data_IF_861182697052
#
_entry.id   IF_861182697052
#
_cell.length_a   1.000
_cell.length_b   1.000
_cell.length_c   1.000
_cell.angle_alpha   90.00
_cell.angle_beta   90.00
_cell.angle_gamma   90.00
#
_symmetry.space_group_name_H-M   'P 1'
#
loop_
_entity.id
_entity.type
_entity.pdbx_description
1 polymer ?
#
# COMPACT_ATOMS: atom_id res chain seq x y z
N UNK A 1 11.76 -22.34 5.28
CA UNK A 1 10.45 -22.24 5.08
C UNK A 1 10.29 -20.94 4.66
N UNK A 2 10.93 -20.22 3.77
CA UNK A 2 10.63 -18.89 2.82
C UNK A 2 9.08 -18.57 3.46
N UNK A 3 8.77 -17.58 4.14
CA UNK A 3 7.32 -17.35 4.53
C UNK A 3 7.32 -16.12 3.13
N UNK A 4 7.52 -17.04 1.82
CA UNK A 4 6.73 -15.81 0.88
C UNK A 4 5.39 -16.71 0.29
N UNK A 5 5.03 -16.49 0.98
CA UNK A 5 3.29 -16.22 0.57
C UNK A 5 2.90 -16.25 -0.49
N UNK A 6 1.92 -15.95 -1.18
CA UNK A 6 1.64 -15.26 -3.11
C UNK A 6 1.91 -13.95 -2.37
N UNK A 7 2.75 -13.73 -3.63
CA UNK A 7 3.13 -12.10 -3.61
C UNK A 7 2.19 -11.36 -3.85
N UNK A 8 2.22 -10.92 -1.76
CA UNK A 8 0.55 -10.71 -1.24
C UNK A 8 0.81 -9.20 -0.59
N UNK A 9 -0.06 -8.38 -0.19
CA UNK A 9 0.10 -7.14 0.36
C UNK A 9 0.76 -7.15 1.45
N UNK A 10 1.48 -6.30 1.41
CA UNK A 10 2.10 -6.07 3.15
C UNK A 10 1.75 -5.27 4.05
N UNK A 11 1.69 -5.08 5.13
CA UNK A 11 0.94 -4.53 6.21
C UNK A 11 1.28 -2.71 5.53
N UNK A 12 2.45 -2.77 5.14
CA UNK A 12 2.48 -1.12 4.74
C UNK A 12 1.40 -0.91 3.60
N UNK A 13 1.59 -1.87 2.35
CA UNK A 13 0.45 -1.55 1.43
C UNK A 13 -0.87 -1.53 2.14
N UNK A 14 -1.32 -2.19 3.26
CA UNK A 14 -1.94 -1.75 3.97
C UNK A 14 -3.06 -0.98 4.23
N UNK A 15 -1.93 -0.42 4.61
CA UNK A 15 -2.21 1.34 5.84
C UNK A 15 -1.98 2.18 4.55
N UNK A 16 -1.53 2.42 3.43
CA UNK A 16 -1.20 3.35 2.25
C UNK A 16 -2.68 3.02 1.59
N UNK A 17 -3.22 1.65 1.42
CA UNK A 17 -4.22 1.56 1.11
C UNK A 17 -5.89 2.26 1.41
N UNK A 18 -5.49 2.33 3.42
CA UNK A 18 -6.20 2.42 4.07
C UNK A 18 -6.06 3.99 4.39
N UNK A 19 -5.18 4.48 4.24
CA UNK A 19 -4.98 6.17 4.47
C UNK A 19 -5.50 6.69 3.23
N UNK A 20 -5.17 6.04 1.83
CA UNK A 20 -6.20 6.86 0.61
C UNK A 20 -7.44 6.72 0.74
N UNK A 21 -7.89 5.77 0.77
CA UNK A 21 -9.37 5.17 1.14
C UNK A 21 -10.01 6.39 1.94
N UNK A 22 -9.11 6.53 3.23
CA UNK A 22 -9.65 7.57 4.52
C UNK A 22 -9.80 9.05 3.84
N UNK A 23 -8.83 9.38 2.34
CA UNK A 23 -9.23 11.11 2.28
C UNK A 23 -9.42 11.22 1.16
N UNK A 24 -9.65 10.04 0.01
CA UNK A 24 -10.51 9.86 -1.14
C UNK A 24 -11.57 9.69 -1.06
N UNK A 25 -12.41 8.73 -0.09
CA UNK A 25 -13.27 7.88 -0.21
C UNK A 25 -13.34 6.58 -1.03
N UNK A 26 -14.05 5.57 -0.71
CA UNK A 26 -14.28 4.22 -1.44
C UNK A 26 -14.94 4.44 -2.62
N UNK A 27 -15.33 5.25 -3.03
CA UNK A 27 -16.15 5.68 -4.63
C UNK A 27 -14.89 6.26 -5.34
N UNK A 28 -13.71 6.68 -5.07
CA UNK A 28 -12.60 7.71 -5.89
C UNK A 28 -11.36 6.66 -5.78
N UNK A 29 -11.79 5.57 -7.02
CA UNK A 29 -10.24 4.51 -7.10
C UNK A 29 -9.29 4.76 -7.65
N UNK A 30 -9.38 5.65 -9.15
CA UNK A 30 -8.21 6.33 -9.66
C UNK A 30 -7.41 7.31 -9.15
N UNK A 31 -8.05 7.71 -7.85
CA UNK A 31 -7.22 8.43 -7.23
C UNK A 31 -6.89 7.70 -6.10
N UNK A 32 -7.09 6.78 -5.25
CA UNK A 32 -7.20 5.92 -4.61
C UNK A 32 -5.45 5.35 -5.01
N UNK A 33 -5.93 4.66 -6.22
CA UNK A 33 -4.86 3.63 -6.98
C UNK A 33 -3.60 4.31 -7.34
N UNK A 34 -3.76 5.79 -7.78
CA UNK A 34 -2.90 6.90 -8.00
C UNK A 34 -1.84 6.93 -6.70
N UNK A 35 -2.71 7.41 -6.25
CA UNK A 35 -1.71 7.76 -4.48
C UNK A 35 -1.01 5.78 -3.94
N UNK A 36 -2.03 5.32 -4.17
CA UNK A 36 -1.27 3.83 -3.33
C UNK A 36 0.12 3.34 -4.52
N UNK A 37 -0.11 3.69 -5.57
CA UNK A 37 1.25 3.59 -6.67
C UNK A 37 2.24 4.29 -6.34
N UNK A 38 1.79 5.78 -6.05
CA UNK A 38 2.78 6.62 -5.74
C UNK A 38 3.68 6.76 -4.42
N UNK A 39 3.15 6.33 -3.65
CA UNK A 39 3.96 5.43 -2.50
C UNK A 39 4.37 4.43 -1.99
N UNK A 40 3.65 3.46 -3.13
CA UNK A 40 4.81 2.49 -2.87
C UNK A 40 5.67 2.30 -3.66
N UNK A 41 5.78 3.02 -4.65
CA UNK A 41 6.86 3.01 -5.29
C UNK A 41 8.09 3.63 -5.23
N UNK A 42 7.63 4.92 -4.90
CA UNK A 42 8.63 5.43 -4.24
C UNK A 42 9.20 5.19 -2.72
N UNK A 43 8.83 4.27 -2.22
CA UNK A 43 9.86 3.93 -1.52
C UNK A 43 9.66 2.30 -1.23
N UNK A 44 10.56 1.83 -2.13
CA UNK A 44 10.86 0.05 -2.48
C UNK A 44 11.21 -0.38 -1.63
N UNK A 45 11.84 0.47 -0.29
CA UNK A 45 12.89 -0.17 0.36
C UNK A 45 12.80 0.22 1.85
N UNK A 46 11.69 1.36 2.38
CA UNK A 46 11.71 2.01 3.44
C UNK A 46 10.47 1.56 4.26
N UNK A 47 10.96 0.28 5.12
CA UNK A 47 10.52 0.06 6.67
C UNK A 47 10.53 -0.83 6.57
N UNK A 48 11.72 -1.31 7.42
CA UNK A 48 11.60 -2.93 8.48
C UNK A 48 11.32 -2.49 9.58
N UNK A 49 9.90 -2.52 10.16
CA UNK A 49 9.51 -2.24 11.39
C UNK A 49 10.02 -3.44 12.46
N UNK A 50 10.99 -2.94 12.59
CA UNK A 50 11.64 -4.04 14.14
C UNK A 50 10.46 -3.49 15.90
#
# INVERSE_FOLDING_TARGET
MDETGPAGWGTWEELVLGGAVLRHGAGAWEAVSSEVQTRTLRHPHLFTAE
#
